data_IF_213128960343
#
_entry.id   IF_213128960343
#
_cell.length_a   1.000
_cell.length_b   1.000
_cell.length_c   1.000
_cell.angle_alpha   90.00
_cell.angle_beta   90.00
_cell.angle_gamma   90.00
#
_symmetry.space_group_name_H-M   'P 1'
#
loop_
_entity.id
_entity.type
_entity.pdbx_description
1 polymer ?
#
# COMPACT_ATOMS: atom_id res chain seq x y z
N UNK A 1 -12.94 -13.05 58.03
CA UNK A 1 -13.51 -12.64 56.48
C UNK A 1 -13.74 -14.29 55.80
N UNK A 2 -15.12 -14.67 55.38
CA UNK A 2 -14.97 -16.20 55.11
C UNK A 2 -14.63 -16.68 53.99
N UNK A 3 -14.06 -17.69 53.75
CA UNK A 3 -13.13 -18.44 53.01
C UNK A 3 -14.19 -18.41 51.55
N UNK A 4 -15.36 -18.30 51.69
CA UNK A 4 -15.54 -18.44 50.58
C UNK A 4 -15.68 -16.96 49.75
N UNK A 5 -15.43 -15.89 50.35
CA UNK A 5 -15.11 -15.09 49.99
C UNK A 5 -13.76 -14.47 49.24
N UNK A 6 -12.80 -15.41 49.94
CA UNK A 6 -11.15 -15.58 49.98
C UNK A 6 -11.57 -15.99 47.98
N UNK A 7 -12.00 -16.89 47.85
CA UNK A 7 -11.37 -18.06 46.72
C UNK A 7 -12.58 -17.64 45.81
N UNK A 8 -13.89 -16.34 46.54
CA UNK A 8 -14.69 -15.78 44.93
C UNK A 8 -13.36 -14.32 44.69
N UNK A 9 -12.63 -13.98 45.42
CA UNK A 9 -12.09 -13.30 44.97
C UNK A 9 -10.82 -13.56 44.48
N UNK A 10 -10.31 -14.87 44.21
CA UNK A 10 -8.85 -15.37 43.90
C UNK A 10 -9.15 -15.66 42.65
N UNK A 11 -10.28 -16.50 42.19
CA UNK A 11 -11.24 -16.60 40.79
C UNK A 11 -11.40 -15.91 39.79
N UNK A 12 -12.11 -14.23 40.85
CA UNK A 12 -12.10 -13.12 39.90
C UNK A 12 -11.14 -12.96 39.28
N UNK A 13 -9.86 -12.62 40.03
CA UNK A 13 -8.47 -12.23 39.85
C UNK A 13 -8.03 -12.99 38.40
N UNK A 14 -8.12 -14.32 38.72
CA UNK A 14 -7.59 -14.81 37.84
C UNK A 14 -8.46 -14.82 36.39
N UNK A 15 -9.75 -14.91 36.62
CA UNK A 15 -10.48 -14.57 35.26
C UNK A 15 -10.29 -12.73 34.51
N UNK A 16 -9.87 -11.67 35.34
CA UNK A 16 -9.70 -10.63 34.71
C UNK A 16 -8.20 -10.86 34.02
N UNK A 17 -7.26 -11.49 34.76
CA UNK A 17 -5.83 -11.70 33.89
C UNK A 17 -6.08 -12.98 33.08
N UNK A 18 -6.85 -14.06 32.46
CA UNK A 18 -6.99 -14.55 31.31
C UNK A 18 -7.51 -13.29 30.10
N UNK A 19 -8.78 -12.43 30.23
CA UNK A 19 -9.14 -11.37 29.38
C UNK A 19 -8.07 -10.12 28.94
N UNK A 20 -7.24 -10.22 30.02
CA UNK A 20 -5.96 -9.05 30.14
C UNK A 20 -4.88 -9.05 28.83
N UNK A 21 -4.80 -9.80 27.62
CA UNK A 21 -3.87 -9.60 26.60
C UNK A 21 -4.93 -10.50 25.13
N UNK A 22 -5.92 -9.40 25.28
CA UNK A 22 -5.85 -8.97 23.32
C UNK A 22 -6.40 -7.84 22.79
N UNK A 23 -5.51 -6.64 23.33
CA UNK A 23 -5.92 -5.34 22.64
C UNK A 23 -3.86 -5.16 22.54
N UNK A 24 -3.30 -5.98 21.90
CA UNK A 24 -2.00 -5.74 20.48
C UNK A 24 -3.06 -5.26 19.34
N UNK A 25 -3.58 -3.96 19.59
CA UNK A 25 -4.10 -3.27 18.52
C UNK A 25 -3.07 -3.58 17.11
N UNK A 26 -3.15 -4.54 16.06
CA UNK A 26 -3.15 -3.83 14.29
C UNK A 26 -1.26 -4.12 14.34
N UNK A 27 -0.89 -5.44 15.17
CA UNK A 27 0.40 -5.56 14.51
C UNK A 27 0.16 -6.58 13.48
N UNK A 28 0.43 -5.78 12.11
CA UNK A 28 1.37 -6.48 10.94
C UNK A 28 1.31 -7.66 10.63
N UNK A 29 0.58 -8.54 9.84
CA UNK A 29 1.27 -9.84 9.78
C UNK A 29 2.54 -9.60 8.61
N UNK A 30 3.56 -9.42 9.36
CA UNK A 30 5.06 -9.19 8.64
C UNK A 30 5.19 -11.12 8.42
N UNK A 31 4.91 -11.51 7.31
CA UNK A 31 5.22 -13.23 7.39
C UNK A 31 6.60 -12.79 7.23
N UNK A 32 7.20 -13.89 8.37
CA UNK A 32 8.76 -13.66 8.27
C UNK A 32 8.93 -15.08 7.28
N UNK A 33 8.43 -15.55 6.24
CA UNK A 33 8.26 -16.71 5.78
C UNK A 33 9.21 -16.54 4.39
N UNK A 34 10.26 -17.01 4.48
CA UNK A 34 11.85 -17.25 3.13
C UNK A 34 11.02 -18.33 2.52
N UNK A 35 11.23 -18.02 0.86
CA UNK A 35 10.78 -18.39 -0.13
C UNK A 35 12.30 -18.36 -1.18
N UNK A 36 12.52 -19.32 -1.77
CA UNK A 36 13.84 -19.79 -2.37
C UNK A 36 14.04 -18.75 -3.74
N UNK A 37 12.66 -18.33 -4.33
CA UNK A 37 12.48 -17.64 -5.40
C UNK A 37 11.67 -16.75 -5.07
N UNK A 38 12.37 -15.10 -5.49
CA UNK A 38 11.06 -14.24 -5.79
C UNK A 38 9.61 -14.48 -6.44
N UNK A 39 9.77 -15.31 -7.53
CA UNK A 39 8.34 -15.68 -7.83
C UNK A 39 7.17 -16.51 -6.69
N UNK A 40 7.72 -17.43 -6.08
CA UNK A 40 7.42 -18.25 -5.02
C UNK A 40 6.76 -17.27 -3.42
N UNK A 41 7.71 -16.45 -3.43
CA UNK A 41 7.19 -15.36 -2.24
C UNK A 41 5.92 -14.24 -2.75
N UNK A 42 5.91 -13.95 -4.18
CA UNK A 42 4.71 -13.08 -4.97
C UNK A 42 3.76 -14.16 -4.60
N UNK A 43 3.81 -15.32 -5.85
CA UNK A 43 2.94 -16.34 -5.60
C UNK A 43 2.32 -16.66 -4.33
N UNK A 44 2.52 -17.28 -3.03
CA UNK A 44 2.11 -17.52 -1.52
C UNK A 44 1.44 -16.50 -1.35
N UNK A 45 2.33 -15.07 -1.40
CA UNK A 45 1.85 -13.55 -0.82
C UNK A 45 0.13 -13.58 -1.43
N UNK A 46 -0.03 -13.39 -2.71
CA UNK A 46 -1.25 -13.22 -3.39
C UNK A 46 -2.10 -14.53 -3.04
N UNK A 47 -1.77 -15.54 -2.74
CA UNK A 47 -2.54 -16.82 -2.16
C UNK A 47 -3.16 -16.51 -0.94
N UNK A 48 -1.85 -16.09 0.17
CA UNK A 48 -2.47 -16.03 1.73
C UNK A 48 -3.49 -15.34 1.91
N UNK A 49 -3.30 -13.71 0.93
CA UNK A 49 -4.30 -13.00 1.26
C UNK A 49 -5.63 -12.95 0.36
N UNK A 50 -5.76 -13.93 -0.23
CA UNK A 50 -7.14 -14.51 -1.30
C UNK A 50 -6.80 -13.84 -2.59
N UNK A 51 -5.97 -12.82 -3.07
CA UNK A 51 -6.18 -12.11 -4.37
C UNK A 51 -5.39 -13.09 -5.41
N UNK A 52 -5.65 -12.45 -6.51
CA UNK A 52 -4.97 -12.55 -7.86
C UNK A 52 -4.02 -12.74 -8.59
N UNK A 53 -3.18 -13.37 -8.88
CA UNK A 53 -1.69 -12.86 -9.49
C UNK A 53 -2.03 -11.73 -10.66
N UNK A 54 -3.08 -12.16 -11.64
CA UNK A 54 -3.25 -10.73 -12.00
C UNK A 54 -3.70 -9.54 -11.34
N UNK A 55 -2.97 -9.37 -10.77
CA UNK A 55 -3.81 -7.89 -9.61
C UNK A 55 -2.21 -7.57 -9.85
N UNK A 56 -0.72 -8.07 -9.74
CA UNK A 56 0.30 -7.54 -10.12
C UNK A 56 0.36 -6.60 -11.42
N UNK A 57 0.78 -5.68 -10.85
CA UNK A 57 1.04 -4.17 -11.88
C UNK A 57 2.02 -4.24 -11.86
N UNK A 58 3.22 -3.97 -10.91
CA UNK A 58 4.46 -3.85 -11.57
C UNK A 58 5.76 -4.78 -10.30
N UNK A 59 6.75 -4.20 -10.71
CA UNK A 59 8.15 -4.78 -9.27
C UNK A 59 9.16 -3.70 -9.89
N UNK A 60 9.00 -2.97 -9.12
CA UNK A 60 10.50 -1.51 -9.24
C UNK A 60 11.30 -1.36 -8.64
N UNK A 61 12.46 -1.12 -8.94
CA UNK A 61 13.50 -1.34 -8.41
C UNK A 61 13.77 0.90 -7.85
N UNK A 62 14.05 0.77 -6.82
CA UNK A 62 14.19 2.12 -6.05
C UNK A 62 15.49 2.28 -4.58
N UNK A 63 15.89 2.55 -5.36
CA UNK A 63 17.69 3.17 -4.75
C UNK A 63 18.15 1.34 -3.95
N UNK A 64 18.40 0.58 -4.83
CA UNK A 64 18.43 -0.78 -3.98
C UNK A 64 17.19 -1.54 -3.40
N UNK A 65 16.00 -0.69 -3.13
CA UNK A 65 14.41 -1.77 -2.75
C UNK A 65 13.96 -1.72 -3.85
N UNK A 66 13.18 -2.95 -3.71
CA UNK A 66 12.64 -3.30 -4.69
C UNK A 66 10.65 -3.74 -4.19
N UNK A 67 9.92 -2.10 -4.99
CA UNK A 67 8.84 -2.40 -4.27
C UNK A 67 7.80 -3.50 -5.13
N UNK A 68 6.95 -4.18 -4.57
CA UNK A 68 5.63 -4.59 -5.52
C UNK A 68 4.41 -4.27 -5.25
N UNK A 69 3.74 -3.59 -6.34
CA UNK A 69 2.86 -2.71 -6.91
C UNK A 69 1.95 -3.35 -7.49
N UNK A 70 0.70 -3.60 -6.82
CA UNK A 70 -0.64 -4.63 -7.33
C UNK A 70 -1.87 -3.71 -6.55
N UNK A 71 -2.96 -3.72 -7.64
CA UNK A 71 -4.40 -4.05 -7.61
C UNK A 71 -5.17 -5.20 -6.86
N UNK A 72 -5.63 -4.54 -5.57
CA UNK A 72 -6.28 -5.12 -4.87
C UNK A 72 -7.82 -4.84 -4.42
N UNK A 73 -8.26 -4.12 -5.26
CA UNK A 73 -10.08 -3.25 -4.73
C UNK A 73 -8.97 -2.14 -4.24
N UNK A 74 -8.08 -1.81 -4.55
CA UNK A 74 -7.23 -0.66 -3.71
C UNK A 74 -5.72 -0.70 -4.87
N UNK A 75 -4.84 0.57 -4.48
CA UNK A 75 -3.50 -0.01 -4.58
C UNK A 75 -2.77 -0.43 -3.71
N UNK A 76 -2.10 -0.90 -3.97
CA UNK A 76 -0.92 -1.74 -2.74
C UNK A 76 0.42 -2.21 -2.78
N UNK A 77 1.20 -2.16 -2.13
CA UNK A 77 2.46 -1.68 -2.12
C UNK A 77 3.33 -2.65 -1.31
N UNK A 78 4.47 -3.70 -1.14
CA UNK A 78 4.79 -4.75 -0.66
C UNK A 78 6.37 -4.65 -0.91
N UNK A 79 7.32 -4.48 -0.55
CA UNK A 79 8.61 -4.68 -0.40
C UNK A 79 9.20 -6.23 -0.97
N UNK A 80 10.07 -6.39 -1.31
CA UNK A 80 10.76 -7.97 -2.07
C UNK A 80 11.84 -7.81 -1.36
N UNK A 81 12.05 -8.57 -0.08
CA UNK A 81 13.49 -8.48 0.33
C UNK A 81 14.52 -9.68 -0.03
N UNK A 82 15.31 -9.61 -0.17
CA UNK A 82 16.28 -10.54 -0.71
C UNK A 82 17.20 -10.95 0.58
N UNK A 83 17.33 -12.38 1.15
CA UNK A 83 18.34 -12.12 2.43
C UNK A 83 18.88 -13.55 1.96
N UNK A 84 20.16 -13.78 2.72
CA UNK A 84 20.53 -15.23 2.84
C UNK A 84 19.91 -16.14 2.86
N UNK A 85 18.71 -16.40 3.40
CA UNK A 85 17.42 -16.90 3.52
C UNK A 85 16.43 -17.57 2.50
N UNK A 86 16.34 -16.42 1.22
CA UNK A 86 15.93 -16.37 0.34
C UNK A 86 15.21 -15.26 0.01
N UNK A 87 13.63 -15.48 -0.42
CA UNK A 87 12.97 -14.03 -0.56
C UNK A 87 11.75 -13.97 0.35
N UNK A 88 11.34 -12.75 0.78
CA UNK A 88 10.15 -12.45 1.60
C UNK A 88 9.59 -11.32 1.09
N UNK A 89 8.44 -11.27 1.11
CA UNK A 89 8.05 -9.59 0.76
C UNK A 89 7.28 -9.59 2.42
N UNK A 90 7.75 -7.85 2.86
CA UNK A 90 7.07 -6.86 3.43
C UNK A 90 5.62 -6.20 3.26
N UNK A 91 4.72 -6.24 4.03
CA UNK A 91 3.84 -5.75 3.35
C UNK A 91 3.33 -4.46 3.91
N UNK A 92 3.56 -3.52 3.02
CA UNK A 92 3.63 -1.77 3.55
C UNK A 92 1.61 -1.35 4.16
N UNK A 93 0.94 -2.06 3.22
CA UNK A 93 -0.51 -2.01 2.84
C UNK A 93 -1.19 -1.65 1.81
N UNK A 94 -2.53 -1.55 1.63
CA UNK A 94 -3.02 -0.78 0.60
C UNK A 94 -4.29 0.38 0.72
N UNK A 95 -4.28 1.46 -0.09
CA UNK A 95 -5.11 2.12 -0.36
C UNK A 95 -6.07 1.92 -1.13
N UNK A 96 -7.28 2.02 -0.10
CA UNK A 96 -8.66 1.70 -0.51
C UNK A 96 -9.59 2.79 -0.68
N UNK A 97 -9.52 3.98 0.00
CA UNK A 97 -9.82 5.21 0.18
C UNK A 97 -10.19 6.40 -0.95
N UNK A 98 -10.49 5.82 -1.77
CA UNK A 98 -10.56 7.47 -3.04
C UNK A 98 -12.01 7.53 -3.27
N UNK A 99 -12.39 8.18 -2.48
CA UNK A 99 -13.79 8.80 -2.19
C UNK A 99 -13.90 10.46 -2.67
N UNK A 100 -14.66 10.35 -4.08
CA UNK A 100 -15.17 11.82 -4.86
C UNK A 100 -16.04 12.41 -4.04
N UNK A 101 -15.68 13.63 -3.48
CA UNK A 101 -16.73 14.47 -2.90
C UNK A 101 -17.45 14.84 -3.16
N UNK A 102 -17.73 14.75 -5.25
CA UNK A 102 -18.03 15.86 -6.25
C UNK A 102 -18.43 14.98 -7.48
N UNK A 103 -19.60 15.00 -7.76
CA UNK A 103 -19.35 14.47 -9.37
C UNK A 103 -18.98 15.60 -10.43
N UNK A 104 -18.22 14.76 -11.62
CA UNK A 104 -17.43 15.29 -12.67
C UNK A 104 -16.08 16.00 -12.12
N UNK A 105 -15.67 15.07 -10.89
CA UNK A 105 -13.85 14.67 -10.82
C UNK A 105 -13.38 13.88 -11.85
N UNK A 106 -12.58 14.59 -12.23
CA UNK A 106 -11.03 13.47 -13.20
C UNK A 106 -10.13 12.40 -12.69
N UNK A 107 -9.98 12.62 -11.38
CA UNK A 107 -9.69 11.45 -10.72
C UNK A 107 -9.44 12.07 -9.19
N UNK A 108 -8.61 11.56 -8.36
CA UNK A 108 -8.33 11.66 -6.95
C UNK A 108 -7.11 11.43 -6.45
N UNK A 109 -5.83 11.69 -6.37
CA UNK A 109 -4.81 11.56 -5.76
C UNK A 109 -4.46 11.72 -4.59
N UNK A 110 -3.23 11.21 -4.07
CA UNK A 110 -3.02 11.02 -2.38
C UNK A 110 -1.34 10.82 -2.52
N UNK A 111 -0.62 11.66 -1.32
CA UNK A 111 0.24 11.73 -1.52
C UNK A 111 0.38 10.42 0.26
N UNK A 112 1.62 9.57 -0.62
CA UNK A 112 1.84 8.25 0.49
C UNK A 112 3.04 8.12 0.76
N UNK A 113 3.96 7.15 2.21
CA UNK A 113 5.15 7.01 1.98
C UNK A 113 4.95 5.01 2.52
N UNK A 114 5.50 4.78 1.34
CA UNK A 114 5.90 3.14 1.73
C UNK A 114 7.12 2.93 2.66
N UNK A 115 6.49 2.25 3.36
CA UNK A 115 7.71 2.16 4.05
C UNK A 115 8.47 0.48 4.15
N UNK A 116 9.70 0.50 3.67
CA UNK A 116 10.69 -0.80 3.66
C UNK A 116 11.40 -0.25 4.73
N UNK A 117 11.87 -1.49 5.07
CA UNK A 117 12.89 -2.02 6.11
C UNK A 117 13.88 -1.18 6.32
N UNK A 118 14.46 -0.32 5.28
CA UNK A 118 15.63 0.93 5.51
C UNK A 118 15.01 1.97 5.21
N UNK A 119 14.28 2.33 4.62
CA UNK A 119 14.01 3.76 4.22
C UNK A 119 12.27 3.91 4.05
N UNK A 120 12.00 5.15 4.05
CA UNK A 120 10.81 5.69 3.52
C UNK A 120 10.47 6.21 1.97
N UNK A 121 9.64 5.79 1.11
CA UNK A 121 9.74 5.91 0.05
C UNK A 121 8.52 6.85 -0.51
N UNK A 122 8.56 8.13 -1.01
CA UNK A 122 7.31 8.65 -1.07
C UNK A 122 7.08 8.67 -2.19
N UNK A 123 5.71 8.66 -2.75
CA UNK A 123 4.82 8.27 -3.86
C UNK A 123 3.17 8.75 -3.75
N UNK A 124 3.18 9.45 -4.84
CA UNK A 124 1.87 9.77 -5.47
C UNK A 124 1.00 8.71 -6.07
N UNK A 125 -0.23 8.28 -5.31
CA UNK A 125 -1.37 7.29 -6.13
C UNK A 125 -2.17 7.95 -6.48
N UNK A 126 -3.14 7.38 -7.69
CA UNK A 126 -4.56 7.91 -8.10
C UNK A 126 -5.14 7.01 -8.31
N UNK A 127 -6.49 7.35 -8.13
CA UNK A 127 -7.52 6.64 -8.92
C UNK A 127 -7.84 7.70 -10.03
N UNK A 128 -8.32 6.85 -11.16
CA UNK A 128 -9.11 7.74 -12.47
C UNK A 128 -10.64 7.69 -12.03
N UNK A 129 -11.00 8.39 -12.13
CA UNK A 129 -12.75 8.26 -11.95
C UNK A 129 -13.18 8.86 -13.69
N UNK A 130 -12.85 9.60 -14.09
CA UNK A 130 -13.52 9.71 -15.64
C UNK A 130 -12.10 8.78 -16.99
N UNK A 131 -13.22 8.14 -17.06
CA UNK A 131 -12.22 7.20 -18.24
C UNK A 131 -11.78 7.74 -19.81
N UNK A 132 -12.42 9.09 -19.84
CA UNK A 132 -11.57 9.32 -21.24
C UNK A 132 -10.18 9.85 -20.78
N UNK A 133 -9.50 10.33 -19.50
CA UNK A 133 -8.50 10.61 -19.12
C UNK A 133 -7.53 9.37 -19.48
N UNK A 134 -6.48 9.83 -20.20
CA UNK A 134 -5.54 9.26 -21.22
C UNK A 134 -3.81 9.16 -20.32
N UNK A 135 -4.00 10.55 -19.53
CA UNK A 135 -2.26 10.93 -18.84
C UNK A 135 -2.60 12.10 -18.31
N UNK A 136 -1.48 11.58 -17.32
CA UNK A 136 -1.60 12.15 -15.80
C UNK A 136 -0.12 13.04 -16.47
N UNK A 137 -0.32 14.24 -15.89
CA UNK A 137 0.57 15.70 -16.18
C UNK A 137 0.89 15.65 -14.62
N UNK A 138 2.67 15.41 -14.24
CA UNK A 138 2.84 15.96 -12.77
C UNK A 138 4.21 17.42 -13.00
N UNK A 139 4.11 18.24 -12.56
CA UNK A 139 4.68 19.29 -12.69
C UNK A 139 5.28 19.35 -11.30
N UNK A 140 7.06 20.20 -11.00
CA UNK A 140 7.77 20.18 -10.45
C UNK A 140 7.53 21.53 -9.74
N UNK A 141 6.97 22.19 -8.51
CA UNK A 141 7.07 23.47 -8.55
C UNK A 141 8.56 24.23 -8.63
N UNK A 142 8.61 23.70 -7.86
CA UNK A 142 10.34 24.17 -7.67
C UNK A 142 11.49 24.25 -9.19
N UNK A 143 11.31 23.29 -9.64
CA UNK A 143 11.96 22.71 -11.12
C UNK A 143 11.15 23.22 -12.14
N UNK A 144 9.95 23.59 -12.44
CA UNK A 144 9.05 23.19 -13.12
C UNK A 144 9.98 22.43 -14.20
N UNK A 145 9.88 21.15 -13.92
CA UNK A 145 10.05 19.92 -14.57
C UNK A 145 9.11 19.68 -14.83
N UNK A 146 8.46 18.79 -15.88
CA UNK A 146 7.02 17.79 -15.91
C UNK A 146 7.71 16.87 -16.65
N UNK A 147 6.65 15.64 -16.28
CA UNK A 147 6.72 14.49 -16.13
C UNK A 147 5.04 13.83 -16.46
N UNK A 148 4.77 13.30 -17.92
CA UNK A 148 3.70 12.47 -18.45
C UNK A 148 3.84 11.22 -18.47
N UNK A 149 2.52 10.81 -17.39
CA UNK A 149 2.79 9.18 -17.31
C UNK A 149 1.26 8.75 -17.91
N UNK A 150 1.56 8.04 -19.29
CA UNK A 150 0.75 7.70 -20.42
C UNK A 150 -0.64 6.42 -19.24
N UNK A 151 -1.35 6.81 -19.73
CA UNK A 151 -2.31 5.68 -19.07
C UNK A 151 -2.93 4.64 -19.85
N UNK A 152 -2.72 2.95 -19.38
CA UNK A 152 -3.36 2.27 -20.28
C UNK A 152 -5.21 2.14 -20.41
N UNK A 153 -5.94 2.00 -21.41
CA UNK A 153 -6.79 1.74 -21.48
C UNK A 153 -7.69 0.72 -20.35
N UNK A 154 -8.65 1.86 -19.70
CA UNK A 154 -9.45 1.13 -18.49
C UNK A 154 -8.46 0.61 -17.32
N UNK A 155 -7.35 1.79 -17.54
CA UNK A 155 -6.86 1.64 -15.99
C UNK A 155 -7.15 2.63 -14.89
N UNK A 156 -7.67 1.88 -13.92
CA UNK A 156 -8.43 2.65 -12.74
C UNK A 156 -7.64 3.46 -11.78
N UNK A 157 -5.92 3.04 -11.71
CA UNK A 157 -5.12 3.33 -10.50
C UNK A 157 -3.45 3.71 -11.43
N UNK A 158 -3.50 4.72 -10.69
CA UNK A 158 -1.77 4.87 -10.89
C UNK A 158 -1.02 5.58 -10.02
N UNK A 159 0.36 5.57 -10.25
CA UNK A 159 1.25 5.96 -9.05
C UNK A 159 2.44 7.00 -10.02
N UNK A 160 3.38 7.10 -9.34
CA UNK A 160 4.31 8.41 -9.29
C UNK A 160 4.98 8.24 -7.90
N UNK A 161 6.42 7.77 -8.07
CA UNK A 161 7.50 8.35 -7.44
C UNK A 161 8.52 9.37 -7.21
N UNK A 162 8.05 10.11 -6.22
CA UNK A 162 9.22 11.32 -6.09
C UNK A 162 10.39 11.67 -5.42
N UNK A 163 11.02 12.82 -5.62
CA UNK A 163 11.70 12.82 -4.62
C UNK A 163 11.42 14.49 -4.05
N UNK A 164 11.70 14.67 -2.78
CA UNK A 164 11.13 15.95 -2.42
C UNK A 164 9.63 15.98 -1.38
N UNK A 165 9.41 17.34 -1.57
CA UNK A 165 7.91 17.53 -0.85
C UNK A 165 6.78 17.65 -1.32
N UNK A 166 5.37 16.98 -1.02
CA UNK A 166 4.41 16.53 -1.32
C UNK A 166 3.79 18.00 -1.88
N UNK A 167 3.77 19.48 -1.56
CA UNK A 167 3.58 20.42 -1.54
C UNK A 167 4.02 21.13 -3.03
N UNK A 168 5.54 20.43 -3.34
CA UNK A 168 5.94 21.06 -4.29
C UNK A 168 5.30 20.19 -5.81
N UNK A 169 4.36 19.16 -5.65
CA UNK A 169 3.73 18.55 -6.75
C UNK A 169 2.18 19.33 -7.49
N UNK A 170 2.26 19.52 -8.53
CA UNK A 170 0.87 19.35 -9.24
C UNK A 170 0.39 18.69 -10.10
N UNK A 171 -0.57 18.19 -10.02
CA UNK A 171 -0.94 17.17 -11.30
C UNK A 171 -2.29 17.41 -11.86
N UNK A 172 -2.16 16.96 -13.42
CA UNK A 172 -2.75 17.10 -13.94
C UNK A 172 -3.35 16.24 -14.45
N UNK A 173 -4.96 15.98 -14.97
CA UNK A 173 -5.60 14.91 -15.73
C UNK A 173 -5.65 15.19 -16.55
N UNK A 174 -5.03 14.58 -17.81
CA UNK A 174 -4.92 15.27 -19.64
C UNK A 174 -6.36 14.01 -20.18
N UNK A 175 -7.40 15.06 -21.12
CA UNK A 175 -8.08 14.38 -21.95
C UNK A 175 -7.30 14.25 -23.35
N UNK A 176 -6.86 13.28 -23.82
CA UNK A 176 -6.28 14.06 -25.41
C UNK A 176 -6.90 13.59 -26.08
N UNK A 177 -7.45 15.01 -26.73
CA UNK A 177 -8.66 15.12 -27.77
C UNK A 177 -8.08 14.11 -29.35
N UNK A 178 -8.93 13.04 -29.47
CA UNK A 178 -8.91 12.16 -30.70
C UNK A 178 -8.75 13.55 -31.98
N UNK A 179 -7.53 13.47 -32.44
CA UNK A 179 -7.79 14.55 -33.80
C UNK A 179 -7.97 13.91 -34.85
#
# INVERSE_FOLDING_TARGET
>A
MNIIYKIFLIVALTIMTLYGCSAEKGKEIQNHTYYKTKEEAIESFFKQEGYNKGSLIAIEEHDDTEIMIFTAGGIGFAEVIHAAEGYRLNWDGRLRDFEAESEGVDGIESYIEIHSEEKVIPVIIGKIIDKDINQIEITFATTNKKVAIPLQENQEFWYFFYEGEPNDIDVHYVKLELV
#
